data_IF_366362243227
#
_entry.id   IF_366362243227
#
_cell.length_a   1.000
_cell.length_b   1.000
_cell.length_c   1.000
_cell.angle_alpha   90.00
_cell.angle_beta   90.00
_cell.angle_gamma   90.00
#
_symmetry.space_group_name_H-M   'P 1'
#
loop_
_entity.id
_entity.type
_entity.pdbx_description
1 polymer ?
#
# COMPACT_ATOMS: atom_id res chain seq x y z
N UNK A 1 -10.85 4.16 -1.25
CA UNK A 1 -9.83 2.87 -1.26
C UNK A 1 -10.77 1.67 -1.91
N UNK A 2 -10.55 0.71 -2.33
CA UNK A 2 -11.08 -0.48 -2.48
C UNK A 2 -10.08 -1.39 -1.96
N UNK A 3 -10.72 -2.31 -1.55
CA UNK A 3 -9.72 -3.97 -1.80
C UNK A 3 -10.39 -4.70 -2.82
N UNK A 4 -9.46 -5.19 -3.66
CA UNK A 4 -10.31 -6.02 -4.67
C UNK A 4 -9.67 -7.09 -4.84
N UNK A 5 -9.90 -8.56 -4.78
CA UNK A 5 -9.46 -9.77 -5.59
C UNK A 5 -9.46 -9.80 -6.83
N UNK A 6 -8.44 -10.11 -7.56
CA UNK A 6 -8.27 -10.83 -8.79
C UNK A 6 -7.80 -12.02 -9.14
N UNK A 7 -8.28 -12.72 -10.32
CA UNK A 7 -7.54 -14.34 -10.08
C UNK A 7 -6.10 -13.89 -10.78
N UNK A 8 -6.05 -12.66 -11.43
CA UNK A 8 -4.75 -12.30 -12.22
C UNK A 8 -4.50 -10.96 -12.20
N UNK A 9 -3.77 -11.11 -11.88
CA UNK A 9 -2.70 -9.27 -12.43
C UNK A 9 -3.03 -9.30 -14.00
N UNK A 10 -2.71 -9.87 -14.58
CA UNK A 10 -3.24 -9.60 -15.84
C UNK A 10 -4.46 -8.83 -16.21
N UNK A 11 -5.45 -9.95 -15.40
CA UNK A 11 -7.08 -9.31 -15.49
C UNK A 11 -7.09 -8.30 -14.77
N UNK A 12 -6.83 -8.04 -13.64
CA UNK A 12 -6.52 -6.40 -13.42
C UNK A 12 -6.39 -5.48 -14.37
N UNK A 13 -5.25 -5.39 -14.68
CA UNK A 13 -4.80 -4.70 -15.66
C UNK A 13 -5.48 -3.87 -16.85
N UNK A 14 -6.17 -5.39 -17.06
CA UNK A 14 -7.10 -5.01 -18.30
C UNK A 14 -8.79 -4.55 -18.39
N UNK A 15 -9.10 -4.65 -16.68
CA UNK A 15 -9.97 -4.23 -16.85
C UNK A 15 -10.06 -2.52 -15.94
N UNK A 16 -8.40 -2.01 -15.99
CA UNK A 16 -7.76 -0.70 -14.94
C UNK A 16 -7.50 -0.22 -15.82
N UNK A 17 -7.58 1.27 -15.59
CA UNK A 17 -6.73 2.21 -16.36
C UNK A 17 -5.35 2.42 -15.12
N UNK A 18 -4.21 1.52 -15.26
CA UNK A 18 -3.49 2.35 -13.55
C UNK A 18 -2.37 3.05 -13.98
N UNK A 19 -2.57 4.58 -13.41
CA UNK A 19 -1.49 5.42 -14.23
C UNK A 19 -0.63 5.45 -13.32
N UNK A 20 -0.74 5.38 -11.86
CA UNK A 20 0.18 5.42 -10.53
C UNK A 20 -0.25 4.25 -9.81
N UNK A 21 1.06 3.49 -9.32
CA UNK A 21 0.89 2.30 -8.72
C UNK A 21 1.97 1.84 -8.13
N UNK A 22 2.07 1.36 -6.88
CA UNK A 22 2.61 1.28 -5.70
C UNK A 22 3.01 -0.36 -5.32
N UNK A 23 4.11 -1.38 -5.08
CA UNK A 23 3.81 -2.18 -4.58
C UNK A 23 4.83 -2.52 -3.39
N UNK A 24 3.88 -3.11 -2.71
CA UNK A 24 4.54 -3.54 -1.25
C UNK A 24 4.82 -4.62 -1.22
N UNK A 25 6.49 -4.98 -0.54
CA UNK A 25 6.68 -5.58 -0.48
C UNK A 25 8.75 -5.64 0.25
N UNK A 26 8.72 -6.53 0.93
CA UNK A 26 9.76 -6.97 2.12
C UNK A 26 11.36 -6.73 1.16
N UNK A 27 11.21 -7.09 -0.44
CA UNK A 27 11.71 -6.83 -1.36
C UNK A 27 12.59 -5.75 -2.12
N UNK A 28 11.68 -4.35 -1.87
CA UNK A 28 11.52 -3.11 -2.09
C UNK A 28 12.71 -2.49 -1.92
N UNK A 29 13.46 -1.42 -2.67
CA UNK A 29 14.50 -0.90 -2.80
C UNK A 29 14.51 0.44 -1.68
N UNK A 30 13.36 0.39 -1.42
CA UNK A 30 12.99 1.66 -0.58
C UNK A 30 12.31 1.73 0.59
N UNK A 31 11.94 2.99 1.75
CA UNK A 31 10.65 2.75 2.45
C UNK A 31 9.58 3.30 1.85
N UNK A 32 8.20 2.84 1.99
CA UNK A 32 7.10 3.32 1.55
C UNK A 32 6.76 4.56 2.00
N UNK A 33 7.48 5.59 2.57
CA UNK A 33 7.16 6.82 3.07
C UNK A 33 8.19 7.92 2.47
N UNK A 34 8.91 7.13 1.66
CA UNK A 34 9.39 7.78 0.26
C UNK A 34 8.70 7.83 -0.85
N UNK A 35 8.03 7.39 -0.92
CA UNK A 35 6.47 7.57 -1.99
C UNK A 35 5.99 8.60 -2.62
N UNK A 36 5.83 8.86 -2.90
CA UNK A 36 4.68 10.11 -3.57
C UNK A 36 3.54 9.87 -3.83
N UNK A 37 2.61 9.91 -2.82
CA UNK A 37 0.91 9.02 -3.24
C UNK A 37 0.18 9.75 -3.44
N UNK A 38 -0.63 9.97 -5.01
CA UNK A 38 -1.58 10.66 -5.15
C UNK A 38 -2.88 9.87 -5.00
N UNK A 39 -3.93 10.98 -5.01
CA UNK A 39 -5.20 10.02 -5.28
C UNK A 39 -5.34 9.61 -6.54
N UNK A 40 -6.43 8.32 -6.44
CA UNK A 40 -6.16 7.68 -7.49
C UNK A 40 -5.04 6.57 -7.92
N UNK A 41 -4.11 6.47 -7.20
CA UNK A 41 -3.25 5.88 -6.67
C UNK A 41 -3.73 4.35 -7.04
N UNK A 42 -3.24 2.72 -7.09
CA UNK A 42 -2.94 1.49 -6.39
C UNK A 42 -1.94 1.24 -5.83
N UNK A 43 -2.48 0.56 -4.23
CA UNK A 43 -1.46 -0.13 -3.81
C UNK A 43 -1.79 -1.85 -4.07
N UNK A 44 -0.70 -2.39 -4.34
CA UNK A 44 -0.61 -3.69 -4.52
C UNK A 44 0.07 -4.27 -3.30
N UNK A 45 -0.56 -5.57 -2.81
CA UNK A 45 0.23 -6.51 -1.93
C UNK A 45 -0.15 -7.87 -2.16
N UNK A 46 0.46 -8.42 -1.75
CA UNK A 46 0.63 -10.26 -2.03
C UNK A 46 0.19 -10.91 -0.78
N UNK A 47 -0.03 -12.23 -1.18
CA UNK A 47 -0.70 -12.60 -0.40
C UNK A 47 0.31 -13.02 0.85
N UNK A 48 -0.56 -13.69 2.35
CA UNK A 48 0.67 -13.34 3.11
C UNK A 48 1.68 -14.67 3.07
N UNK A 49 1.36 -15.48 2.57
CA UNK A 49 2.44 -16.67 2.63
C UNK A 49 3.26 -16.52 1.12
N UNK A 50 3.05 -15.92 0.26
CA UNK A 50 3.79 -15.94 -0.70
C UNK A 50 4.28 -14.62 -1.93
N UNK A 51 3.47 -13.41 -0.75
CA UNK A 51 3.89 -12.10 -1.81
C UNK A 51 3.78 -11.64 -3.29
N UNK A 52 3.71 -10.92 -3.64
CA UNK A 52 3.73 -10.60 -5.30
C UNK A 52 5.17 -11.75 -5.82
N UNK A 53 4.45 -11.76 -7.29
CA UNK A 53 5.50 -12.47 -7.90
C UNK A 53 6.57 -11.67 -8.08
N UNK A 54 7.43 -11.96 -7.91
CA UNK A 54 8.96 -11.86 -8.05
C UNK A 54 9.07 -10.84 -9.85
N UNK A 55 8.50 -11.56 -10.89
CA UNK A 55 8.31 -11.06 -12.05
C UNK A 55 7.74 -10.08 -12.26
N UNK A 56 6.30 -9.51 -11.74
CA UNK A 56 5.80 -8.55 -11.95
C UNK A 56 6.68 -7.63 -10.23
N UNK A 57 7.36 -7.88 -9.57
CA UNK A 57 8.31 -7.15 -8.99
C UNK A 57 9.35 -6.55 -9.30
N UNK A 58 9.94 -7.28 -10.62
CA UNK A 58 11.08 -7.19 -11.45
C UNK A 58 10.67 -5.92 -12.21
N UNK A 59 9.58 -6.58 -12.51
CA UNK A 59 8.89 -5.44 -13.63
C UNK A 59 8.34 -4.13 -13.38
N UNK A 60 7.99 -3.70 -12.03
CA UNK A 60 7.58 -2.80 -11.48
C UNK A 60 8.47 -2.76 -10.23
N UNK A 61 9.72 -2.80 -10.30
CA UNK A 61 11.31 -2.72 -9.28
C UNK A 61 10.92 -0.76 -8.73
N UNK A 62 10.63 0.30 -9.61
CA UNK A 62 11.12 1.75 -9.27
C UNK A 62 9.73 1.81 -8.37
N UNK A 63 8.48 0.99 -8.38
CA UNK A 63 7.63 1.68 -7.77
C UNK A 63 7.31 0.73 -6.22
N UNK A 64 8.42 -0.58 -6.36
CA UNK A 64 8.19 -1.18 -4.91
C UNK A 64 8.42 -0.53 -3.83
N UNK A 65 7.95 -0.60 -2.95
CA UNK A 65 8.61 -0.07 -1.47
C UNK A 65 7.84 -0.78 -0.36
N UNK A 66 8.61 -0.71 1.10
CA UNK A 66 8.74 -1.24 1.90
C UNK A 66 8.30 -0.97 3.08
N UNK A 67 7.35 -1.20 3.96
CA UNK A 67 7.20 -1.07 5.58
C UNK A 67 8.85 -1.63 6.44
N UNK A 68 9.03 -0.51 6.97
CA UNK A 68 10.47 -0.73 8.09
C UNK A 68 10.01 -2.13 9.16
N UNK A 69 11.04 -3.06 9.02
CA UNK A 69 10.85 -3.69 10.33
C UNK A 69 12.44 -4.32 10.68
N UNK A 70 12.48 -5.12 11.62
CA UNK A 70 13.37 -5.40 12.53
C UNK A 70 14.11 -6.95 11.22
N UNK A 71 15.22 -6.61 11.55
CA UNK A 71 15.76 -7.71 10.91
C UNK A 71 15.31 -9.19 10.67
N UNK A 72 14.91 -10.07 12.23
CA UNK A 72 14.08 -10.60 12.76
C UNK A 72 13.19 -11.13 12.17
N UNK A 73 12.50 -10.05 11.72
CA UNK A 73 11.00 -10.58 11.50
C UNK A 73 10.90 -10.54 10.13
N UNK A 74 9.83 -11.37 9.65
CA UNK A 74 9.75 -12.18 8.29
C UNK A 74 8.83 -10.93 7.05
N UNK A 75 7.46 -10.79 8.13
CA UNK A 75 6.86 -9.96 7.38
C UNK A 75 5.54 -9.58 8.31
N UNK A 76 4.74 -8.76 7.93
CA UNK A 76 4.18 -7.90 8.63
C UNK A 76 2.82 -8.60 8.44
N UNK A 77 1.88 -8.93 9.14
CA UNK A 77 0.36 -9.46 8.97
C UNK A 77 -0.37 -8.32 7.41
N UNK A 78 -0.58 -8.89 6.68
CA UNK A 78 -1.70 -8.26 5.60
C UNK A 78 -2.24 -7.20 5.69
N UNK A 79 -3.16 -7.41 6.74
CA UNK A 79 -4.13 -6.21 7.25
C UNK A 79 -3.56 -5.30 7.58
N UNK A 80 -2.60 -5.53 8.24
CA UNK A 80 -1.69 -4.61 9.18
C UNK A 80 -0.96 -3.39 8.30
N UNK A 81 -0.24 -4.28 7.05
CA UNK A 81 0.21 -4.12 6.13
C UNK A 81 -0.43 -2.88 5.00
N UNK A 82 -1.70 -3.39 4.83
CA UNK A 82 -2.69 -2.30 4.13
C UNK A 82 -3.16 -1.13 4.87
N UNK A 83 -3.39 -1.11 6.08
CA UNK A 83 -3.90 -0.33 7.01
C UNK A 83 -2.34 0.65 6.78
N UNK A 84 -1.16 0.16 7.21
CA UNK A 84 -0.47 1.00 7.39
C UNK A 84 -0.42 2.12 6.47
N UNK A 85 -0.02 1.52 5.08
CA UNK A 85 0.11 1.86 3.75
C UNK A 85 -0.52 3.01 3.36
N UNK A 86 -2.24 2.40 3.79
CA UNK A 86 -3.27 3.04 3.03
C UNK A 86 -3.65 4.69 4.32
N UNK A 87 -3.04 4.78 5.36
CA UNK A 87 -2.70 5.64 6.15
C UNK A 87 -1.50 6.58 5.53
N UNK A 88 -1.05 6.25 5.32
CA UNK A 88 0.13 6.82 5.00
C UNK A 88 -0.26 7.38 2.84
N UNK A 89 -0.38 7.01 2.76
CA UNK A 89 -1.58 7.13 1.21
C UNK A 89 -2.19 8.92 1.60
N UNK A 90 -3.14 8.50 2.68
CA UNK A 90 -3.97 9.58 3.05
C UNK A 90 -3.51 10.97 3.20
N UNK A 91 -2.58 10.29 4.08
CA UNK A 91 -1.59 11.14 5.21
C UNK A 91 -1.17 12.34 4.07
N UNK A 92 -1.04 12.17 2.62
CA UNK A 92 0.59 12.82 1.73
C UNK A 92 -0.55 13.68 0.71
N UNK A 93 -2.08 12.76 1.31
CA UNK A 93 -2.62 13.65 0.45
C UNK A 93 -4.16 14.62 1.46
N UNK A 94 -3.64 14.52 2.63
CA UNK A 94 -4.15 15.49 3.69
C UNK A 94 -6.14 15.18 3.94
N UNK A 95 -6.12 13.22 4.37
CA UNK A 95 -7.01 12.86 4.27
C UNK A 95 -8.15 13.30 4.36
N UNK A 96 -8.22 13.25 2.61
CA UNK A 96 -9.83 13.56 2.04
C UNK A 96 -11.05 12.93 2.63
N UNK A 97 -11.93 13.95 3.25
CA UNK A 97 -13.07 13.12 4.08
C UNK A 97 -12.92 12.72 4.71
N UNK A 98 -11.64 12.62 5.63
CA UNK A 98 -11.82 11.97 6.99
C UNK A 98 -11.36 13.25 7.98
N UNK A 99 -12.13 12.93 9.40
CA UNK A 99 -11.73 13.78 10.27
C UNK A 99 -10.39 13.73 10.86
N UNK A 100 -10.04 15.01 10.94
CA UNK A 100 -8.47 15.02 11.25
C UNK A 100 -8.37 14.94 13.04
N UNK A 101 -9.38 15.83 13.50
CA UNK A 101 -8.78 16.08 14.61
C UNK A 101 -10.32 15.89 15.61
N UNK A 102 -10.24 15.31 16.97
CA UNK A 102 -11.41 15.06 17.56
C UNK A 102 -11.55 16.12 18.64
N UNK A 103 -13.00 16.45 19.30
CA UNK A 103 -12.86 17.20 20.27
C UNK A 103 -13.67 17.10 21.60
N UNK A 104 -12.93 17.17 22.65
CA UNK A 104 -13.78 16.39 23.87
C UNK A 104 -14.56 17.23 24.07
N UNK A 105 -15.93 16.48 24.98
CA UNK A 105 -17.23 17.19 25.29
C UNK A 105 -16.81 17.99 26.25
N UNK A 106 -17.15 18.71 26.95
CA UNK A 106 -17.25 20.16 27.39
C UNK A 106 -17.41 19.21 28.76
N UNK A 107 -18.17 18.27 29.01
CA UNK A 107 -18.76 17.21 29.95
C UNK A 107 -17.24 16.54 30.53
N UNK A 108 -17.00 16.29 29.52
CA UNK A 108 -15.58 15.79 29.79
C UNK A 108 -14.47 15.81 30.55
#
# INVERSE_FOLDING_TARGET
MEVLDYESLEDFFSRNDVREMWCLSTKAPRCYTEAEYHDGCYLFFGKETKGLPESFLAEHYPSCVRIPMRPEARSLNLSNAVAITTYEALRQISFPGLKEFGKMRDTL
#
